data_IF_373815262540
#
_entry.id   IF_373815262540
#
_cell.length_a   1.000
_cell.length_b   1.000
_cell.length_c   1.000
_cell.angle_alpha   90.00
_cell.angle_beta   90.00
_cell.angle_gamma   90.00
#
_symmetry.space_group_name_H-M   'P 1'
#
loop_
_entity.id
_entity.type
_entity.pdbx_description
1 polymer ?
#
# COMPACT_ATOMS: atom_id res chain seq x y z
N UNK A 1 15.77 17.16 -15.58
CA UNK A 1 15.45 18.45 -15.83
C UNK A 1 14.71 18.67 -14.00
N UNK A 2 14.08 18.23 -13.77
CA UNK A 2 13.31 18.45 -12.64
C UNK A 2 14.31 18.58 -10.90
N UNK A 3 15.34 19.05 -11.12
CA UNK A 3 16.08 19.24 -9.44
C UNK A 3 16.12 20.60 -8.77
N UNK A 4 15.21 20.97 -9.43
CA UNK A 4 14.42 22.59 -8.67
C UNK A 4 13.58 23.04 -8.08
N UNK A 5 12.23 22.58 -7.90
CA UNK A 5 11.04 22.21 -7.27
C UNK A 5 11.45 21.82 -5.70
N UNK A 6 10.95 22.72 -4.86
CA UNK A 6 11.00 22.38 -3.40
C UNK A 6 10.14 20.80 -3.18
N UNK A 7 10.61 19.95 -3.17
CA UNK A 7 10.09 18.98 -2.13
C UNK A 7 8.67 18.92 -1.84
N UNK A 8 7.81 18.21 -1.99
CA UNK A 8 6.55 18.11 -1.01
C UNK A 8 6.43 17.59 0.29
N UNK A 9 5.92 18.78 1.13
CA UNK A 9 6.14 18.25 2.92
C UNK A 9 5.07 17.59 3.13
N UNK A 10 4.05 16.97 2.34
CA UNK A 10 3.09 16.10 2.16
C UNK A 10 2.86 15.15 1.67
N UNK A 11 2.76 14.11 0.88
CA UNK A 11 1.95 12.92 0.40
C UNK A 11 0.67 12.31 0.91
N UNK A 12 -0.89 12.41 -0.17
CA UNK A 12 -1.66 11.84 0.51
C UNK A 12 -2.13 10.95 -0.36
N UNK A 13 -2.90 9.50 0.23
CA UNK A 13 -3.08 8.27 -1.06
C UNK A 13 -4.32 7.86 0.46
N UNK A 14 -5.55 7.79 -0.23
CA UNK A 14 -7.02 7.62 0.13
C UNK A 14 -7.47 6.57 -0.72
N UNK A 15 -8.35 5.95 -0.02
CA UNK A 15 -9.62 5.83 -0.63
C UNK A 15 -8.86 3.80 -1.55
N UNK A 16 -7.84 3.43 -0.89
CA UNK A 16 -7.28 2.04 -1.09
C UNK A 16 -6.71 1.89 -2.56
N UNK A 17 -5.88 2.59 -3.11
CA UNK A 17 -5.15 2.52 -4.02
C UNK A 17 -4.03 1.56 -4.75
N UNK A 18 -3.36 1.35 -3.55
CA UNK A 18 -2.12 0.33 -3.46
C UNK A 18 -2.08 -0.99 -4.35
N UNK A 19 -3.68 -1.51 -4.09
CA UNK A 19 -4.08 -2.86 -4.77
C UNK A 19 -4.23 -2.29 -6.84
N UNK A 20 -3.63 -1.45 -7.01
CA UNK A 20 -3.51 -0.87 -8.30
C UNK A 20 -2.16 -0.70 -9.09
N UNK A 21 -1.17 -0.86 -7.81
CA UNK A 21 0.01 -0.93 -8.24
C UNK A 21 0.85 -2.29 -8.09
N UNK A 22 1.66 -2.84 -9.09
CA UNK A 22 2.17 -3.74 -9.35
C UNK A 22 3.80 -3.70 -8.69
N UNK A 23 4.15 -2.96 -8.60
CA UNK A 23 5.73 -2.88 -8.07
C UNK A 23 4.93 -1.83 -6.75
N UNK A 24 5.28 -2.09 -5.74
CA UNK A 24 5.79 -1.26 -5.06
C UNK A 24 6.82 -0.69 -4.45
N UNK A 25 7.61 -0.87 -4.56
CA UNK A 25 9.06 -0.71 -4.13
C UNK A 25 9.87 0.58 -5.23
N UNK A 26 9.12 0.82 -7.05
CA UNK A 26 9.24 1.46 -7.95
C UNK A 26 8.42 2.66 -7.37
N UNK A 27 7.44 2.35 -6.78
CA UNK A 27 6.32 3.50 -6.54
C UNK A 27 6.68 4.26 -5.47
N UNK A 28 6.90 3.43 -3.99
CA UNK A 28 7.83 3.83 -2.91
C UNK A 28 8.58 4.86 -3.15
N UNK A 29 9.78 4.33 -3.36
CA UNK A 29 11.19 5.14 -4.14
C UNK A 29 10.27 6.43 -4.70
N UNK A 30 9.48 6.37 -5.88
CA UNK A 30 9.49 7.55 -6.67
C UNK A 30 8.55 8.52 -5.47
N UNK A 31 7.90 7.81 -4.52
CA UNK A 31 7.18 8.85 -3.97
C UNK A 31 8.29 9.43 -2.96
N UNK A 32 9.21 8.91 -2.46
CA UNK A 32 10.15 9.14 -1.60
C UNK A 32 11.10 10.52 -2.22
N UNK A 33 11.22 10.19 -3.35
CA UNK A 33 12.05 11.26 -4.31
C UNK A 33 11.50 12.58 -4.63
N UNK A 34 9.89 12.25 -4.19
CA UNK A 34 9.27 13.49 -4.25
C UNK A 34 8.89 14.29 -3.04
N UNK A 35 9.08 13.44 -2.09
CA UNK A 35 9.36 14.33 -0.88
C UNK A 35 10.35 15.05 -0.30
N UNK A 36 10.34 16.62 -0.06
CA UNK A 36 11.06 17.36 0.70
C UNK A 36 11.65 16.62 1.96
N UNK A 37 12.83 17.57 2.64
CA UNK A 37 13.37 16.95 3.77
C UNK A 37 12.13 17.42 5.09
N UNK A 38 11.68 16.32 5.63
CA UNK A 38 10.75 15.86 6.71
C UNK A 38 9.23 16.37 6.51
N UNK A 39 9.13 15.72 4.93
CA UNK A 39 7.88 15.54 4.14
C UNK A 39 7.47 14.31 5.02
N UNK A 40 6.06 14.12 4.76
CA UNK A 40 5.15 13.15 5.45
C UNK A 40 4.52 12.80 4.00
N UNK A 41 4.47 11.03 3.89
CA UNK A 41 3.34 10.30 3.09
C UNK A 41 2.20 9.50 4.30
N UNK A 42 1.46 10.42 3.93
CA UNK A 42 -0.19 9.65 4.77
C UNK A 42 -0.96 8.80 4.08
N UNK A 43 -0.96 7.18 4.35
CA UNK A 43 -1.45 6.29 3.58
C UNK A 43 -3.10 6.34 4.67
N UNK A 44 -3.89 6.05 4.03
CA UNK A 44 -5.16 5.35 4.28
C UNK A 44 -5.89 4.20 3.19
N UNK A 45 -5.46 3.15 4.30
CA UNK A 45 -5.97 1.71 2.69
C UNK A 45 -6.83 0.65 3.86
N UNK A 46 -7.44 0.01 2.83
CA UNK A 46 -8.18 -1.28 3.55
C UNK A 46 -7.10 -2.36 3.88
N UNK A 47 -7.46 -3.00 5.19
CA UNK A 47 -7.10 -4.25 5.90
C UNK A 47 -6.74 -5.03 5.09
N UNK A 48 -5.97 -5.57 4.67
CA UNK A 48 -6.03 -7.03 3.51
C UNK A 48 -6.74 -8.14 3.81
N UNK A 49 -6.90 -8.46 5.72
CA UNK A 49 -7.29 -9.76 5.87
C UNK A 49 -9.10 -9.80 5.53
N UNK A 50 -9.63 -8.32 5.22
CA UNK A 50 -11.22 -8.45 4.79
C UNK A 50 -11.14 -9.23 3.47
N UNK A 51 -10.29 -9.30 2.31
CA UNK A 51 -9.86 -9.70 1.15
C UNK A 51 -9.63 -10.74 0.98
N UNK A 52 -8.74 -11.16 1.76
CA UNK A 52 -7.40 -11.87 1.63
C UNK A 52 -8.19 -13.45 2.53
N UNK A 53 -8.26 -13.37 3.45
CA UNK A 53 -8.61 -14.15 4.91
C UNK A 53 -9.66 -14.32 5.43
N UNK A 54 -10.19 -13.38 5.99
CA UNK A 54 -11.76 -13.31 5.90
C UNK A 54 -12.82 -13.86 4.86
N UNK A 55 -13.60 -14.51 4.99
CA UNK A 55 -14.67 -15.48 3.55
C UNK A 55 -16.09 -15.50 4.50
N UNK A 56 -17.16 -15.21 4.00
CA UNK A 56 -18.83 -15.36 4.47
C UNK A 56 -18.90 -17.09 4.18
N UNK A 57 -18.93 -17.39 5.51
CA UNK A 57 -19.59 -18.84 5.58
C UNK A 57 -20.87 -18.95 6.77
N UNK A 58 -21.70 -19.45 6.49
CA UNK A 58 -23.06 -19.78 7.64
C UNK A 58 -23.47 -18.30 7.97
N UNK A 59 -23.15 -16.97 7.59
CA UNK A 59 -23.73 -16.06 8.06
C UNK A 59 -22.52 -15.86 8.76
N UNK A 60 -21.48 -16.41 9.08
CA UNK A 60 -20.00 -15.50 9.75
C UNK A 60 -19.00 -15.23 8.87
N UNK A 61 -18.30 -14.54 9.42
CA UNK A 61 -16.88 -14.48 8.72
C UNK A 61 -15.50 -15.44 9.53
N UNK A 62 -15.68 -16.51 8.56
CA UNK A 62 -14.07 -17.04 9.45
C UNK A 62 -13.16 -16.67 8.31
N UNK A 63 -12.04 -16.70 8.91
CA UNK A 63 -10.75 -17.35 8.06
C UNK A 63 -9.97 -18.11 7.38
N UNK A 64 -10.71 -18.78 6.35
CA UNK A 64 -10.31 -19.83 5.55
C UNK A 64 -10.06 -19.36 4.05
N UNK A 65 -9.59 -18.19 3.64
CA UNK A 65 -8.77 -17.88 2.49
C UNK A 65 -7.50 -18.09 2.89
N UNK A 66 -6.51 -16.89 1.85
CA UNK A 66 -4.99 -17.35 2.18
C UNK A 66 -4.50 -15.55 1.93
N UNK A 67 -4.28 -15.71 3.14
CA UNK A 67 -3.68 -13.98 3.61
C UNK A 67 -2.12 -13.87 2.73
N UNK A 68 -1.78 -15.02 2.65
CA UNK A 68 -0.18 -15.05 1.72
C UNK A 68 -0.12 -15.62 0.11
N UNK A 69 -1.55 -15.71 -0.51
CA UNK A 69 -1.78 -15.54 -1.64
C UNK A 69 -1.19 -14.46 -2.53
N UNK A 70 -0.44 -14.65 -3.60
CA UNK A 70 -0.15 -13.05 -4.99
C UNK A 70 -0.38 -13.24 -5.98
N UNK A 71 -1.63 -14.04 -6.28
CA UNK A 71 -2.17 -13.77 -7.17
C UNK A 71 -2.41 -12.49 -8.18
N UNK A 72 -2.82 -11.55 -9.02
CA UNK A 72 -3.35 -11.04 -9.95
C UNK A 72 -4.72 -11.61 -9.87
N UNK A 73 -5.86 -10.52 -9.69
CA UNK A 73 -7.14 -10.81 -9.50
C UNK A 73 -8.07 -10.23 -10.40
N UNK A 74 -9.17 -10.72 -11.05
CA UNK A 74 -10.08 -9.45 -11.18
C UNK A 74 -9.38 -10.17 -12.69
N UNK A 75 -10.11 -10.24 -14.21
CA UNK A 75 -10.10 -9.87 -15.97
C UNK A 75 -10.52 -8.97 -16.33
N UNK A 76 -10.85 -7.98 -15.55
CA UNK A 76 -11.60 -6.90 -16.15
C UNK A 76 -10.50 -5.55 -16.13
N UNK A 77 -10.07 -5.95 -14.52
CA UNK A 77 -8.98 -4.63 -13.93
C UNK A 77 -8.16 -5.67 -13.29
N UNK A 78 -7.25 -5.98 -13.37
CA UNK A 78 -6.08 -6.44 -12.84
C UNK A 78 -5.83 -5.99 -11.21
N UNK A 79 -6.10 -6.46 -10.19
CA UNK A 79 -5.38 -5.77 -8.85
C UNK A 79 -4.92 -6.81 -7.85
N UNK A 80 -3.45 -6.84 -7.25
CA UNK A 80 -3.00 -6.97 -6.58
C UNK A 80 -3.00 -6.85 -5.12
N UNK A 81 -3.25 -7.79 -4.30
CA UNK A 81 -4.14 -7.48 -2.88
C UNK A 81 -2.87 -7.65 -2.31
N UNK A 82 -2.31 -7.28 -1.74
CA UNK A 82 -0.99 -6.69 -0.67
C UNK A 82 -1.20 -7.39 0.62
N UNK A 83 -0.33 -7.77 0.86
CA UNK A 83 -0.52 -8.00 2.44
C UNK A 83 0.34 -6.67 3.43
N UNK A 84 0.18 -6.54 4.60
CA UNK A 84 0.45 -5.61 5.37
C UNK A 84 1.77 -5.56 5.28
N UNK A 85 2.16 -6.95 5.70
CA UNK A 85 3.94 -7.14 5.50
C UNK A 85 4.61 -6.51 4.25
N UNK A 86 4.12 -7.00 2.78
CA UNK A 86 4.31 -6.40 1.70
C UNK A 86 4.77 -4.70 1.78
N UNK A 87 3.32 -4.24 2.53
CA UNK A 87 3.29 -2.35 2.12
C UNK A 87 4.22 -1.88 3.39
N UNK A 88 4.76 -2.31 4.89
CA UNK A 88 5.62 -1.81 5.17
C UNK A 88 6.69 -1.59 5.01
N UNK A 89 7.23 -3.54 4.28
CA UNK A 89 8.55 -3.74 4.02
C UNK A 89 8.97 -2.57 2.59
N UNK A 90 8.09 -2.41 1.82
CA UNK A 90 8.37 -1.86 1.15
C UNK A 90 8.62 -0.13 0.73
N UNK A 91 7.61 0.02 2.00
CA UNK A 91 8.09 1.39 2.53
C UNK A 91 8.93 2.07 3.10
N UNK A 92 9.34 1.28 4.38
CA UNK A 92 11.18 0.61 4.95
C UNK A 92 12.02 0.66 4.01
N UNK A 93 11.93 -0.01 2.47
CA UNK A 93 13.24 0.06 1.97
C UNK A 93 13.30 1.30 1.07
N UNK A 94 12.11 1.81 0.68
CA UNK A 94 12.36 2.93 -0.05
C UNK A 94 12.78 4.23 0.80
N UNK A 95 12.94 3.86 2.05
CA UNK A 95 13.80 4.92 3.19
C UNK A 95 12.71 5.96 3.98
N UNK A 96 11.68 5.30 3.73
CA UNK A 96 10.24 6.14 4.50
C UNK A 96 10.38 5.58 6.39
N UNK A 97 10.60 6.51 7.28
CA UNK A 97 9.99 5.98 8.56
C UNK A 97 8.84 5.96 8.71
N UNK A 98 8.21 4.57 9.79
CA UNK A 98 6.95 4.34 9.93
C UNK A 98 6.50 4.99 11.08
N UNK A 99 5.39 5.95 11.28
CA UNK A 99 5.00 6.13 12.39
C UNK A 99 3.37 5.87 12.72
N UNK A 100 3.17 5.66 13.85
CA UNK A 100 1.83 5.11 14.34
C UNK A 100 1.19 6.61 14.20
N UNK A 101 0.05 6.88 13.51
CA UNK A 101 -1.08 8.15 14.23
C UNK A 101 -1.94 7.43 15.14
N UNK A 102 -2.36 8.09 16.53
CA UNK A 102 -2.94 7.86 17.65
C UNK A 102 -4.04 8.42 17.02
#
# INVERSE_FOLDING_TARGET
>A
MYNNLPGFDLAVMEMGILHYLFDLDAFFQLVYSLLGEGGKLVIREFHPVIWKLLKPEDGRLVASGDYFDREVQNDVMKVRRWTLGEVVTAIADAGLALKAAL
#
